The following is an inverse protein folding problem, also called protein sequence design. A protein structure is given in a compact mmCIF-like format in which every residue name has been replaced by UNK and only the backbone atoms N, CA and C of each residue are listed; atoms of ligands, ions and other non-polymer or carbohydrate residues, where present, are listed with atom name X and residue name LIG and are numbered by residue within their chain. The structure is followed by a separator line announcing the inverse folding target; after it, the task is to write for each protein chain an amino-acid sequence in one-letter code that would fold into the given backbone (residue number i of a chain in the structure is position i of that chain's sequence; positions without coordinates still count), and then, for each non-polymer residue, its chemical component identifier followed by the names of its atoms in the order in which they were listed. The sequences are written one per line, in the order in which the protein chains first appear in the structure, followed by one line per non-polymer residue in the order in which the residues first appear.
data_IF_456304941502
#
_entry.id   IF_456304941502
#
_cell.length_a   1.000
_cell.length_b   1.000
_cell.length_c   1.000
_cell.angle_alpha   90.00
_cell.angle_beta   90.00
_cell.angle_gamma   90.00
#
_symmetry.space_group_name_H-M   'P 1'
#
loop_
_entity.id
_entity.type
_entity.pdbx_description
1 polymer ?
#
# COMPACT_ATOMS: atom_id res chain seq x y z
N UNK A 1 -7.96 -22.76 -11.88
CA UNK A 1 -8.22 -21.30 -12.25
C UNK A 1 -7.06 -20.64 -11.12
N UNK A 2 -5.66 -19.86 -11.51
CA UNK A 2 -4.90 -18.78 -10.56
C UNK A 2 -5.73 -17.59 -9.78
N UNK A 3 -5.87 -17.54 -8.68
CA UNK A 3 -6.85 -16.07 -8.13
C UNK A 3 -5.64 -15.08 -7.96
N UNK A 4 -5.73 -13.94 -8.21
CA UNK A 4 -5.48 -13.14 -8.52
C UNK A 4 -6.35 -12.20 -7.35
N UNK A 5 -5.13 -10.84 -6.88
CA UNK A 5 -5.23 -9.78 -6.14
C UNK A 5 -4.70 -8.47 -6.08
N UNK A 6 -5.27 -7.36 -6.35
CA UNK A 6 -4.69 -5.95 -6.62
C UNK A 6 -3.86 -5.74 -5.43
N UNK A 7 -2.40 -5.23 -6.05
CA UNK A 7 -1.91 -4.68 -5.07
C UNK A 7 -1.43 -3.26 -5.44
N UNK A 8 -2.32 -1.95 -4.72
CA UNK A 8 -1.98 -0.61 -5.23
C UNK A 8 -0.82 -0.41 -4.44
N UNK A 9 -0.34 0.49 -5.07
CA UNK A 9 1.21 1.02 -4.33
C UNK A 9 1.69 2.08 -4.65
N UNK A 10 2.46 3.09 -4.11
CA UNK A 10 3.18 4.18 -3.64
C UNK A 10 4.51 4.66 -3.70
N UNK A 11 5.51 4.91 -4.35
CA UNK A 11 6.91 4.67 -3.83
C UNK A 11 7.22 5.49 -2.92
N UNK A 12 6.14 6.61 -2.94
CA UNK A 12 6.77 7.16 -1.61
C UNK A 12 6.24 6.90 -0.27
N UNK A 13 5.38 5.59 -0.26
CA UNK A 13 4.93 5.33 0.37
C UNK A 13 5.36 4.12 1.82
N UNK A 14 6.11 4.42 2.65
CA UNK A 14 6.67 3.48 3.53
C UNK A 14 6.00 1.91 3.86
N UNK A 15 4.95 2.43 4.22
CA UNK A 15 3.63 0.91 4.57
C UNK A 15 3.40 0.67 2.78
N UNK A 16 3.24 1.03 1.65
CA UNK A 16 3.62 0.16 0.66
C UNK A 16 5.00 -0.56 0.06
N UNK A 17 6.05 0.09 0.35
CA UNK A 17 7.11 -0.59 0.74
C UNK A 17 6.99 -2.21 1.59
N UNK A 18 6.98 -1.80 2.98
CA UNK A 18 6.60 -2.89 3.92
C UNK A 18 5.57 -3.73 3.43
N UNK A 19 4.37 -3.36 2.56
CA UNK A 19 3.64 -4.75 2.18
C UNK A 19 3.92 -4.76 1.24
N UNK A 20 4.97 -4.93 0.06
CA UNK A 20 5.27 -5.35 -1.05
C UNK A 20 6.44 -6.61 -0.90
N UNK A 21 6.84 -6.21 0.74
CA UNK A 21 8.02 -7.73 0.95
C UNK A 21 7.37 -8.55 1.60
N UNK A 22 6.15 -8.53 2.08
CA UNK A 22 5.09 -9.39 2.38
C UNK A 22 4.36 -10.34 1.21
N UNK A 23 4.46 -9.62 -0.15
CA UNK A 23 3.93 -10.69 -1.13
C UNK A 23 3.79 -11.74 -1.34
N UNK A 24 5.53 -11.96 -1.38
CA UNK A 24 6.06 -13.39 -1.55
C UNK A 24 5.23 -14.55 -0.66
N UNK A 25 5.32 -14.06 0.52
CA UNK A 25 4.62 -15.05 1.64
C UNK A 25 3.11 -15.01 1.36
N UNK A 26 2.33 -14.27 0.55
CA UNK A 26 0.88 -14.37 0.66
C UNK A 26 0.54 -15.17 -1.00
N UNK A 27 1.35 -15.25 -2.16
CA UNK A 27 0.69 -15.75 -2.90
C UNK A 27 1.60 -17.29 -2.34
N UNK A 28 2.54 -17.51 -1.69
CA UNK A 28 3.55 -19.12 -1.13
C UNK A 28 1.97 -20.01 -0.53
N UNK A 29 1.49 -18.98 0.38
CA UNK A 29 0.75 -19.62 1.31
C UNK A 29 -0.99 -19.26 0.70
N UNK A 30 -1.27 -19.06 -0.30
CA UNK A 30 -2.52 -19.03 -0.98
C UNK A 30 -2.56 -19.63 -2.21
N UNK A 31 -1.33 -19.66 -3.12
CA UNK A 31 -1.58 -19.71 -4.64
C UNK A 31 -2.17 -18.60 -5.65
N UNK A 32 -2.66 -17.72 -4.91
CA UNK A 32 -2.95 -16.05 -5.50
C UNK A 32 -1.89 -15.77 -6.04
N UNK A 33 -1.76 -14.57 -7.34
CA UNK A 33 -1.03 -13.47 -7.53
C UNK A 33 -1.15 -11.96 -7.57
N UNK A 34 -0.26 -11.68 -7.12
CA UNK A 34 -0.43 -9.86 -7.00
C UNK A 34 -0.50 -9.79 -8.18
N UNK A 35 -1.31 -8.65 -8.54
CA UNK A 35 -1.57 -7.47 -9.36
C UNK A 35 -0.83 -5.91 -9.15
N UNK A 36 0.47 -5.96 -9.62
CA UNK A 36 1.04 -4.80 -8.87
C UNK A 36 0.43 -3.19 -9.84
N UNK A 37 0.11 -2.41 -8.88
CA UNK A 37 -0.64 -1.47 -9.96
C UNK A 37 -0.10 0.03 -9.16
N UNK A 38 0.39 0.69 -10.19
CA UNK A 38 1.10 1.88 -9.20
C UNK A 38 0.17 2.82 -9.11
N UNK A 39 0.35 3.52 -8.56
CA UNK A 39 -0.41 5.01 -8.06
C UNK A 39 -0.18 6.10 -7.23
N UNK A 40 -0.72 7.35 -7.44
CA UNK A 40 0.22 8.37 -6.62
C UNK A 40 -0.99 8.83 -5.40
N UNK A 41 -0.36 8.70 -3.96
CA UNK A 41 -1.46 9.35 -3.15
C UNK A 41 -1.46 10.20 -3.42
N UNK A 42 -1.23 11.20 -3.95
CA UNK A 42 -1.31 12.58 -3.93
C UNK A 42 -2.66 13.13 -4.95
N UNK A 43 -2.62 12.04 -6.14
CA UNK A 43 -3.49 12.04 -7.16
C UNK A 43 -5.02 11.57 -6.52
N UNK A 44 -4.71 10.06 -5.64
CA UNK A 44 -5.80 9.47 -5.27
C UNK A 44 -6.33 10.51 -3.87
N UNK A 45 -6.07 10.96 -3.26
CA UNK A 45 -6.42 12.06 -2.09
C UNK A 45 -7.31 13.22 -2.89
N UNK A 46 -6.55 13.93 -3.93
CA UNK A 46 -7.31 14.79 -4.58
C UNK A 46 -8.72 14.27 -5.34
N UNK A 47 -8.84 13.04 -5.80
CA UNK A 47 -9.73 12.31 -6.57
C UNK A 47 -11.07 12.20 -5.60
N UNK A 48 -10.55 11.69 -4.38
CA UNK A 48 -11.29 11.05 -3.05
C UNK A 48 -11.76 11.81 -2.31
N UNK A 49 -11.01 13.36 -2.38
CA UNK A 49 -11.64 14.44 -0.92
C UNK A 49 -11.10 13.55 0.31
N UNK A 50 -10.00 12.96 0.39
CA UNK A 50 -9.32 12.32 1.54
C UNK A 50 -8.50 13.32 2.06
N UNK A 51 -8.64 13.95 3.05
CA UNK A 51 -7.70 14.75 3.44
C UNK A 51 -6.25 13.93 4.37
N UNK A 52 -5.25 14.65 4.89
CA UNK A 52 -4.11 14.40 5.36
C UNK A 52 -4.23 13.98 6.78
N UNK A 53 -3.77 13.02 7.31
CA UNK A 53 -3.62 12.18 8.40
C UNK A 53 -3.78 13.46 9.65
N UNK A 54 -4.19 13.13 10.89
CA UNK A 54 -4.14 14.27 11.75
C UNK A 54 -3.14 14.28 12.84
N UNK A 55 -2.30 15.80 12.95
CA UNK A 55 -0.86 15.53 13.55
C UNK A 55 -0.46 14.57 14.09
N UNK A 56 -1.37 13.78 15.22
CA UNK A 56 -1.25 12.73 16.34
C UNK A 56 -0.65 11.49 15.43
N UNK A 57 -1.11 11.34 14.34
CA UNK A 57 -1.31 10.08 13.53
C UNK A 57 0.34 9.96 12.59
N UNK A 58 0.31 11.63 12.07
CA UNK A 58 1.40 11.67 11.51
C UNK A 58 2.80 11.74 12.61
N UNK A 59 2.72 12.19 13.72
CA UNK A 59 3.84 12.03 15.00
C UNK A 59 4.11 10.46 14.80
N UNK A 60 3.19 9.29 15.03
CA UNK A 60 3.20 7.91 15.07
C UNK A 60 3.89 7.40 13.58
N UNK A 61 3.28 7.93 12.51
CA UNK A 61 4.46 7.66 11.26
C UNK A 61 5.53 7.42 10.68
N UNK A 62 5.75 9.09 11.72
CA UNK A 62 7.30 9.52 11.49
C UNK A 62 8.19 8.30 12.80
N UNK A 63 7.65 8.00 13.44
CA UNK A 63 8.23 7.14 14.33
C UNK A 63 8.06 5.24 14.24
N UNK A 64 7.43 5.21 13.35
CA UNK A 64 7.35 3.72 12.72
C UNK A 64 8.60 3.22 11.63
N UNK A 65 8.96 3.94 11.11
CA UNK A 65 9.93 3.86 10.09
C UNK A 65 11.31 4.67 10.43
#
# INVERSE_FOLDING_TARGET
MTKTFDFFYDLGSPYSYLASTQLGGIEQRTGAKARLLPITLGGLRKATGHHIPPPQQLKYMSEDT
#
